data_IF_910473259465
#
_entry.id   IF_910473259465
#
_cell.length_a   1.000
_cell.length_b   1.000
_cell.length_c   1.000
_cell.angle_alpha   90.00
_cell.angle_beta   90.00
_cell.angle_gamma   90.00
#
_symmetry.space_group_name_H-M   'P 1'
#
loop_
_entity.id
_entity.type
_entity.pdbx_description
1 polymer ?
#
# COMPACT_ATOMS: atom_id res chain seq x y z
N UNK A 1 9.19 -4.91 9.85
CA UNK A 1 7.88 -5.44 11.40
C UNK A 1 7.23 -6.57 9.80
N UNK A 2 7.00 -7.94 10.22
CA UNK A 2 7.07 -8.73 9.31
C UNK A 2 5.53 -9.07 9.18
N UNK A 3 4.60 -10.19 8.25
CA UNK A 3 3.32 -10.74 8.27
C UNK A 3 2.54 -10.83 9.44
N UNK A 4 3.30 -11.14 10.31
CA UNK A 4 2.19 -11.80 11.74
C UNK A 4 2.24 -10.42 12.43
N UNK A 5 3.34 -9.34 12.30
CA UNK A 5 2.70 -8.05 13.06
C UNK A 5 2.10 -7.10 12.26
N UNK A 6 1.93 -7.27 10.64
CA UNK A 6 1.22 -6.70 9.83
C UNK A 6 -0.48 -7.03 10.11
N UNK A 7 -0.38 -8.04 10.85
CA UNK A 7 -2.29 -8.35 11.07
C UNK A 7 -2.25 -8.29 12.36
N UNK A 8 -1.94 -7.57 13.30
CA UNK A 8 -2.45 -6.62 14.12
C UNK A 8 -2.32 -5.21 13.76
N UNK A 9 -1.26 -5.07 13.17
CA UNK A 9 -2.08 -2.80 12.83
C UNK A 9 -2.75 -3.11 11.98
N UNK A 10 -3.26 -4.09 10.43
CA UNK A 10 -3.71 -3.81 10.13
C UNK A 10 -5.56 -4.69 10.24
N UNK A 11 -6.40 -3.74 9.46
CA UNK A 11 -7.59 -4.66 9.26
C UNK A 11 -8.08 -5.63 8.31
N UNK A 12 -6.99 -6.16 7.49
CA UNK A 12 -6.76 -6.80 6.24
C UNK A 12 -6.06 -8.21 7.00
N UNK A 13 -6.66 -9.86 6.61
CA UNK A 13 -6.61 -10.27 7.05
C UNK A 13 -5.96 -11.57 5.88
N UNK A 14 -5.32 -12.69 6.20
CA UNK A 14 -5.23 -14.11 5.37
C UNK A 14 -4.65 -13.21 3.79
N UNK A 15 -5.37 -14.03 2.78
CA UNK A 15 -5.42 -13.38 1.49
C UNK A 15 -5.40 -11.96 1.19
N UNK A 16 -6.32 -11.28 1.77
CA UNK A 16 -6.70 -9.58 1.93
C UNK A 16 -5.27 -8.78 2.39
N UNK A 17 -4.57 -9.35 3.60
CA UNK A 17 -3.35 -8.46 3.26
C UNK A 17 -2.20 -8.75 2.10
N UNK A 18 -1.96 -8.06 1.06
CA UNK A 18 -1.02 -7.92 0.17
C UNK A 18 0.29 -7.48 0.27
N UNK A 19 0.56 -6.73 1.64
CA UNK A 19 1.99 -6.32 2.10
C UNK A 19 2.69 -7.66 3.20
N UNK A 20 3.80 -7.90 2.24
CA UNK A 20 4.82 -8.94 3.43
C UNK A 20 5.72 -8.28 4.39
N UNK A 21 6.16 -7.17 4.34
CA UNK A 21 7.09 -6.70 5.28
C UNK A 21 6.87 -4.95 5.14
N UNK A 22 7.12 -4.57 6.47
CA UNK A 22 7.26 -2.88 6.62
C UNK A 22 8.97 -2.79 6.69
N UNK A 23 9.87 -1.98 5.68
CA UNK A 23 11.22 -1.89 6.05
C UNK A 23 11.89 -1.16 6.57
N UNK A 24 11.27 0.48 6.13
CA UNK A 24 11.33 1.58 6.83
C UNK A 24 10.10 2.66 6.85
N UNK A 25 9.90 3.44 7.59
CA UNK A 25 8.78 4.48 8.12
C UNK A 25 9.62 5.65 9.45
N UNK A 26 8.66 7.16 8.47
CA UNK A 26 8.91 7.96 9.20
C UNK A 26 7.85 8.85 9.35
N UNK A 27 7.50 9.82 10.19
CA UNK A 27 6.29 10.41 10.36
C UNK A 27 5.76 10.82 8.76
N UNK A 28 6.35 11.04 7.56
CA UNK A 28 5.97 11.42 6.50
C UNK A 28 6.14 10.55 5.35
N UNK A 29 7.02 9.48 5.91
CA UNK A 29 6.78 8.34 4.62
C UNK A 29 6.96 7.22 5.51
N UNK A 30 6.86 6.21 4.41
CA UNK A 30 6.79 4.78 4.81
C UNK A 30 7.29 3.69 3.15
N UNK A 31 7.87 2.26 3.69
CA UNK A 31 8.30 1.56 2.34
C UNK A 31 7.93 0.14 3.33
N UNK A 32 7.27 -0.46 2.02
CA UNK A 32 7.24 -1.86 2.59
C UNK A 32 7.14 -2.94 0.91
N UNK A 33 7.50 -4.15 1.33
CA UNK A 33 7.23 -4.91 0.46
C UNK A 33 6.29 -5.55 0.21
N UNK A 34 6.05 -6.60 -1.37
CA UNK A 34 4.68 -7.04 -1.65
C UNK A 34 5.46 -8.12 -2.42
N UNK A 35 4.69 -8.70 -3.35
CA UNK A 35 5.17 -10.19 -4.27
C UNK A 35 3.71 -10.31 -5.38
N UNK A 36 4.34 -10.70 -6.53
CA UNK A 36 3.37 -10.95 -7.24
C UNK A 36 2.63 -11.62 -7.42
N UNK A 37 2.82 -12.79 -6.46
CA UNK A 37 1.81 -13.68 -6.20
C UNK A 37 0.50 -13.47 -5.87
N UNK A 38 0.64 -12.38 -5.16
CA UNK A 38 -1.13 -11.65 -4.48
C UNK A 38 -1.45 -11.24 -5.32
N UNK A 39 -1.02 -10.77 -6.77
CA UNK A 39 -1.99 -10.32 -7.76
C UNK A 39 -2.59 -11.29 -9.02
N UNK A 40 -1.56 -12.50 -8.85
CA UNK A 40 -1.87 -13.43 -9.05
C UNK A 40 -3.33 -14.56 -8.91
N UNK A 41 -3.43 -13.95 -7.75
CA UNK A 41 -4.46 -14.99 -7.41
C UNK A 41 -5.77 -14.38 -7.61
N UNK A 42 -5.85 -13.43 -7.78
CA UNK A 42 -7.02 -12.80 -8.47
C UNK A 42 -6.98 -13.01 -10.15
N UNK A 43 -6.35 -13.75 -10.42
CA UNK A 43 -6.57 -14.68 -11.97
C UNK A 43 -5.28 -14.20 -12.95
N UNK A 44 -4.81 -14.93 -14.45
CA UNK A 44 -4.23 -14.50 -15.17
C UNK A 44 -4.22 -13.24 -15.64
N UNK A 45 -5.46 -12.50 -15.75
CA UNK A 45 -6.01 -11.74 -16.91
C UNK A 45 -5.59 -10.34 -15.28
N UNK A 46 -4.59 -10.29 -14.24
CA UNK A 46 -5.19 -9.29 -13.49
C UNK A 46 -4.51 -8.11 -13.99
N UNK A 47 -4.76 -7.11 -13.96
CA UNK A 47 -3.64 -5.54 -14.30
C UNK A 47 -2.88 -5.22 -13.11
N UNK A 48 -1.63 -5.15 -13.10
CA UNK A 48 -0.58 -4.60 -12.63
C UNK A 48 -1.43 -3.22 -11.74
N UNK A 49 -2.27 -2.51 -12.59
CA UNK A 49 -1.88 -1.32 -11.73
C UNK A 49 -3.36 -1.80 -10.61
N UNK A 50 -3.49 -3.19 -10.69
CA UNK A 50 -4.04 -3.83 -9.01
C UNK A 50 -3.61 -3.60 -7.65
N UNK A 51 -2.34 -3.90 -8.41
CA UNK A 51 -1.00 -3.74 -7.03
C UNK A 51 -1.56 -2.43 -6.45
N UNK A 52 -1.93 -1.29 -6.80
CA UNK A 52 -2.52 -0.13 -5.57
C UNK A 52 -3.25 -0.40 -4.79
N UNK A 53 -3.57 -1.41 -4.45
CA UNK A 53 -4.26 -1.81 -3.41
C UNK A 53 -2.82 -2.60 -2.39
N UNK A 54 -1.94 -3.00 -2.48
CA UNK A 54 -0.59 -2.59 -1.54
C UNK A 54 -0.19 -1.57 -0.80
N UNK A 55 -0.18 -0.65 -2.43
CA UNK A 55 -0.12 0.44 -1.72
C UNK A 55 -0.94 1.29 -0.90
N UNK A 56 -1.99 1.34 -1.22
CA UNK A 56 -3.12 1.65 0.15
C UNK A 56 -3.19 0.93 1.17
N UNK A 57 -2.79 -0.70 1.24
CA UNK A 57 -2.18 -1.29 2.73
C UNK A 57 -1.11 -0.18 3.48
N UNK A 58 -0.14 -0.09 2.73
CA UNK A 58 1.06 0.90 3.23
C UNK A 58 0.57 1.63 3.63
N UNK A 59 -0.20 2.42 3.16
CA UNK A 59 -0.50 4.09 3.77
C UNK A 59 -1.42 4.21 5.41
N UNK A 60 -2.40 3.23 4.61
CA UNK A 60 -3.30 2.48 5.98
C UNK A 60 -2.28 2.06 7.26
N UNK A 61 -1.15 0.96 7.16
CA UNK A 61 -0.18 0.69 7.53
C UNK A 61 0.23 2.79 8.40
N UNK A 62 0.82 3.39 7.94
CA UNK A 62 1.40 4.61 8.22
C UNK A 62 0.34 5.13 8.75
N UNK A 63 -0.91 4.97 8.65
CA UNK A 63 -2.11 6.13 9.46
C UNK A 63 -2.04 5.23 10.91
N UNK A 64 -2.17 3.85 10.81
CA UNK A 64 -2.18 3.17 12.09
C UNK A 64 -0.54 3.60 13.29
N UNK A 65 0.21 4.15 12.19
CA UNK A 65 1.76 3.92 13.13
C UNK A 65 1.99 5.68 13.64
N UNK A 66 1.19 6.30 12.59
CA UNK A 66 1.60 7.82 13.25
C UNK A 66 0.38 8.59 13.04
N UNK A 67 -0.71 7.75 12.98
CA UNK A 67 -2.13 8.54 13.62
C UNK A 67 -2.62 9.26 14.75
N UNK A 68 -4.06 9.33 15.41
CA UNK A 68 -4.51 8.67 16.27
C UNK A 68 -4.29 7.75 17.34
N UNK A 69 -5.07 7.58 18.43
CA UNK A 69 -4.56 6.41 19.10
C UNK A 69 -5.53 5.43 18.94
N UNK A 70 -6.63 6.05 18.19
CA UNK A 70 -7.72 5.18 17.88
C UNK A 70 -7.32 3.89 16.90
N UNK A 71 -7.95 2.20 17.47
CA UNK A 71 -7.55 1.20 16.10
C UNK A 71 -8.06 1.42 14.65
N UNK A 72 -7.49 1.58 13.53
CA UNK A 72 -8.39 1.79 12.30
C UNK A 72 -9.40 0.26 11.81
N UNK A 73 -10.80 0.58 12.23
CA UNK A 73 -11.50 -0.28 11.78
C UNK A 73 -11.90 -1.19 10.77
N UNK A 74 -11.57 0.14 9.04
CA UNK A 74 -11.75 0.55 8.13
C UNK A 74 -10.85 0.99 7.43
N UNK A 75 -10.35 0.80 6.10
CA UNK A 75 -9.45 1.44 5.34
C UNK A 75 -9.87 1.66 4.14
N UNK A 76 -10.01 2.88 3.54
CA UNK A 76 -11.10 2.89 2.46
C UNK A 76 -10.10 3.69 1.47
N UNK A 77 -9.88 3.05 -0.18
CA UNK A 77 -9.48 3.87 -1.02
C UNK A 77 -10.63 5.36 -1.71
N UNK A 78 -10.59 6.26 -1.14
CA UNK A 78 -11.39 7.14 -1.52
C UNK A 78 -11.04 7.80 -3.20
N UNK A 79 -10.16 8.00 -3.62
CA UNK A 79 -10.10 8.62 -4.97
C UNK A 79 -8.26 7.68 -5.19
N UNK A 80 -8.39 7.02 -6.62
CA UNK A 80 -6.60 6.91 -6.99
C UNK A 80 -6.69 8.48 -8.23
N UNK A 81 -5.92 9.06 -8.35
CA UNK A 81 -5.45 10.00 -9.44
C UNK A 81 -3.83 9.81 -9.73
N UNK A 82 -3.84 10.33 -11.34
CA UNK A 82 -2.07 10.00 -11.59
C UNK A 82 -1.92 9.20 -11.56
N UNK A 83 -2.77 7.96 -12.05
CA UNK A 83 -1.61 6.79 -12.01
C UNK A 83 -0.79 6.52 -13.59
N UNK A 84 0.26 6.12 -13.51
CA UNK A 84 1.02 5.49 -14.17
C UNK A 84 1.33 4.11 -14.21
N UNK A 85 1.29 3.55 -15.10
CA UNK A 85 1.47 2.04 -15.22
C UNK A 85 2.49 1.69 -16.49
N UNK A 86 3.75 1.56 -15.89
CA UNK A 86 5.01 1.43 -16.85
C UNK A 86 4.74 -0.28 -17.47
N UNK A 87 5.24 0.19 -18.53
CA UNK A 87 5.98 -1.73 -19.07
C UNK A 87 6.64 -2.32 -18.46
N UNK A 88 6.37 -3.70 -17.99
CA UNK A 88 6.77 -4.62 -17.61
C UNK A 88 7.75 -5.51 -17.96
N UNK A 89 8.92 -5.64 -18.39
CA UNK A 89 10.03 -6.55 -19.00
C UNK A 89 10.04 -7.75 -18.46
N UNK A 90 10.31 -7.83 -17.19
CA UNK A 90 10.48 -9.00 -16.31
C UNK A 90 9.98 -8.91 -14.66
N UNK A 91 9.10 -9.62 -14.56
CA UNK A 91 8.54 -10.26 -12.80
C UNK A 91 9.74 -9.92 -12.01
N UNK A 92 10.32 -9.16 -11.81
CA UNK A 92 11.37 -9.15 -10.62
C UNK A 92 10.55 -8.90 -9.54
N UNK A 93 11.03 -9.50 -8.58
CA UNK A 93 11.18 -9.51 -6.92
C UNK A 93 12.31 -8.98 -6.25
N UNK A 94 12.14 -8.37 -4.83
CA UNK A 94 10.89 -7.73 -4.47
C UNK A 94 9.97 -6.72 -5.02
N UNK A 95 8.75 -7.01 -4.88
CA UNK A 95 8.04 -5.39 -5.19
C UNK A 95 8.14 -4.91 -3.62
N UNK A 96 9.35 -3.19 -4.05
CA UNK A 96 9.13 -2.52 -3.94
C UNK A 96 8.21 -0.87 -3.25
N UNK A 97 7.00 -0.72 -2.07
CA UNK A 97 6.36 -0.09 -2.40
C UNK A 97 6.43 1.13 -1.35
N UNK A 98 6.16 2.20 -1.72
CA UNK A 98 6.98 3.53 -1.46
C UNK A 98 5.61 4.51 -1.37
N UNK A 99 5.32 5.08 -0.14
CA UNK A 99 4.35 6.21 0.03
C UNK A 99 5.20 7.52 0.90
N UNK A 100 4.19 8.51 0.63
CA UNK A 100 4.73 9.37 1.15
C UNK A 100 3.30 10.52 1.54
N UNK A 101 3.49 10.68 2.35
CA UNK A 101 2.22 11.47 3.17
C UNK A 101 1.94 13.04 2.69
N UNK A 102 1.17 13.41 1.63
CA UNK A 102 1.31 14.89 0.71
C UNK A 102 0.17 16.00 1.71
N UNK A 103 -0.68 15.60 2.49
CA UNK A 103 -1.53 16.40 3.21
C UNK A 103 -2.65 15.07 3.92
N UNK A 104 -2.63 15.38 5.09
CA UNK A 104 -3.61 15.34 6.50
C UNK A 104 -5.10 15.81 6.84
N UNK A 105 -5.89 15.15 6.71
CA UNK A 105 -7.18 15.97 7.66
C UNK A 105 -7.53 14.75 8.43
N UNK A 106 -8.89 15.20 9.48
CA UNK A 106 -9.50 14.10 10.40
C UNK A 106 -10.16 13.22 9.32
N UNK A 107 -10.84 13.50 7.78
CA UNK A 107 -11.37 12.33 7.52
C UNK A 107 -10.82 11.73 6.37
N UNK A 108 -9.33 11.59 6.39
CA UNK A 108 -8.37 11.16 5.71
C UNK A 108 -6.65 11.57 5.48
N UNK A 109 -6.17 10.92 4.84
CA UNK A 109 -4.81 11.29 3.78
C UNK A 109 -4.63 11.42 2.32
N UNK A 110 -4.33 12.15 2.10
CA UNK A 110 -3.36 11.79 0.51
C UNK A 110 -1.63 11.50 0.69
N UNK A 111 -1.55 10.70 -0.51
CA UNK A 111 -0.18 9.65 -0.49
C UNK A 111 -0.07 9.88 -2.22
N UNK A 112 1.10 10.18 -1.88
CA UNK A 112 1.92 9.42 -3.17
C UNK A 112 2.67 8.04 -3.14
N UNK A 113 2.24 7.70 -4.12
CA UNK A 113 2.94 6.10 -3.59
C UNK A 113 3.68 5.66 -5.53
N UNK A 114 4.97 4.67 -4.64
CA UNK A 114 5.34 4.17 -6.19
C UNK A 114 5.32 2.85 -5.54
N UNK A 115 5.39 1.91 -6.71
CA UNK A 115 6.35 0.45 -6.95
C UNK A 115 7.12 -0.30 -7.95
N UNK A 116 7.96 -0.22 -7.35
CA UNK A 116 8.85 -0.96 -7.97
C UNK A 116 9.24 -2.77 -8.06
N UNK A 117 9.28 -3.18 -9.58
CA UNK A 117 9.41 -4.65 -9.34
C UNK A 117 11.00 -4.85 -9.68
N UNK A 118 11.90 -5.05 -8.74
CA UNK A 118 13.06 -5.08 -8.33
C UNK A 118 13.42 -3.57 -8.54
N UNK A 119 14.37 -3.54 -9.89
CA UNK A 119 14.81 -2.17 -10.43
C UNK A 119 14.17 -1.39 -11.00
N UNK A 120 13.12 -1.95 -11.63
CA UNK A 120 12.14 -1.53 -12.96
C UNK A 120 10.82 -0.78 -11.89
N UNK A 121 10.88 0.61 -12.49
CA UNK A 121 9.28 1.27 -12.31
C UNK A 121 8.20 0.75 -12.62
N UNK A 122 7.53 0.33 -11.85
CA UNK A 122 5.96 -0.27 -12.52
C UNK A 122 4.66 0.49 -12.20
N UNK A 123 4.19 1.11 -11.24
CA UNK A 123 3.36 1.96 -10.96
C UNK A 123 3.79 2.99 -10.03
N UNK A 124 2.87 3.89 -10.19
CA UNK A 124 2.74 4.98 -9.77
C UNK A 124 1.72 5.93 -9.80
N UNK A 125 1.37 6.64 -8.74
CA UNK A 125 -0.30 7.64 -8.76
C UNK A 125 -0.26 8.36 -7.00
N UNK A 126 -1.56 8.30 -6.67
CA UNK A 126 -1.69 9.57 -5.82
C UNK A 126 -2.73 8.60 -5.28
N UNK A 127 -3.00 8.40 -3.74
CA UNK A 127 -4.67 7.95 -3.44
C UNK A 127 -4.70 8.29 -2.36
N UNK A 128 -5.97 8.85 -2.18
CA UNK A 128 -6.77 9.10 -1.37
C UNK A 128 -7.34 8.80 0.02
N UNK A 129 -7.06 8.22 1.22
CA UNK A 129 -7.18 7.19 1.97
C UNK A 129 -7.88 7.41 3.04
N UNK A 130 -9.51 6.97 2.96
CA UNK A 130 -10.23 7.36 4.47
C UNK A 130 -10.37 6.32 5.12
N UNK A 131 -9.76 6.66 6.44
CA UNK A 131 -9.69 6.04 7.39
C UNK A 131 -11.15 5.48 8.81
N UNK A 132 -11.46 4.55 8.64
CA UNK A 132 -12.49 4.74 9.71
C UNK A 132 -12.18 4.19 11.08
N UNK A 133 -12.11 5.33 12.01
CA UNK A 133 -11.63 4.27 13.03
C UNK A 133 -13.30 3.82 14.07
N UNK A 134 -12.71 3.15 15.25
CA UNK A 134 -13.79 2.38 16.43
C UNK A 134 -13.94 3.65 17.11
#
# INVERSE_FOLDING_TARGET
>A
MDRTQLHTLLPHQGDALWLDALVDHDAESIQGLSAWHHLDKLGDDASPCLLFEAAAQLCAAHGALYGEADAIEMALVGKLSQLHLHPVTAREEPLLISARQEALSPAGALYAFAIQAGSQALLDGKLLLVLVRA
#
